data_IF_851790419033
#
_entry.id   IF_851790419033
#
_cell.length_a   1.000
_cell.length_b   1.000
_cell.length_c   1.000
_cell.angle_alpha   90.00
_cell.angle_beta   90.00
_cell.angle_gamma   90.00
#
_symmetry.space_group_name_H-M   'P 1'
#
loop_
_entity.id
_entity.type
_entity.pdbx_description
1 polymer ?
#
# COMPACT_ATOMS: atom_id res chain seq x y z
N UNK A 1 -48.31 -0.66 -16.90
CA UNK A 1 -47.38 -1.72 -17.38
C UNK A 1 -46.01 -0.72 -18.22
N UNK A 2 -45.05 -0.99 -18.17
CA UNK A 2 -43.90 -0.20 -18.26
C UNK A 2 -43.19 0.27 -17.15
N UNK A 3 -42.76 0.02 -15.91
CA UNK A 3 -42.04 1.10 -15.62
C UNK A 3 -40.51 1.80 -16.04
N UNK A 4 -40.16 2.77 -15.60
CA UNK A 4 -38.96 3.68 -16.55
C UNK A 4 -38.20 4.40 -15.32
N UNK A 5 -37.73 3.74 -14.12
CA UNK A 5 -36.33 4.33 -13.29
C UNK A 5 -35.49 4.65 -14.13
N UNK A 6 -35.57 5.89 -13.81
CA UNK A 6 -34.45 6.63 -13.56
C UNK A 6 -33.36 6.86 -12.52
N UNK A 7 -31.99 6.03 -12.71
CA UNK A 7 -31.46 5.72 -11.38
C UNK A 7 -30.30 7.14 -11.66
N UNK A 8 -31.14 8.40 -10.59
CA UNK A 8 -30.49 9.74 -9.87
C UNK A 8 -28.92 9.43 -10.20
N UNK A 9 -28.09 10.34 -10.38
CA UNK A 9 -26.76 10.92 -10.85
C UNK A 9 -25.91 10.26 -9.03
N UNK A 10 -25.33 9.80 -9.16
CA UNK A 10 -24.48 9.55 -8.22
C UNK A 10 -23.10 10.43 -7.79
N UNK A 11 -24.15 11.73 -6.99
CA UNK A 11 -23.26 12.78 -6.57
C UNK A 11 -22.52 12.19 -5.33
N UNK A 12 -21.53 12.60 -5.76
CA UNK A 12 -20.69 12.97 -4.16
C UNK A 12 -20.30 12.15 -3.00
N UNK A 13 -18.92 12.03 -2.65
CA UNK A 13 -18.35 11.57 -1.36
C UNK A 13 -17.55 9.99 -1.32
N UNK A 14 -16.29 10.38 -1.69
CA UNK A 14 -15.34 11.30 -1.18
C UNK A 14 -15.73 10.94 -0.05
N UNK A 15 -15.97 9.44 0.28
CA UNK A 15 -15.73 9.41 1.97
C UNK A 15 -14.58 7.84 2.18
N UNK A 16 -13.74 7.32 1.22
CA UNK A 16 -12.62 6.56 1.68
C UNK A 16 -11.40 7.12 2.44
N UNK A 17 -11.62 8.22 2.69
CA UNK A 17 -10.90 9.42 3.69
C UNK A 17 -10.94 9.01 5.33
N UNK A 18 -9.24 8.80 5.56
CA UNK A 18 -8.81 9.29 6.38
C UNK A 18 -8.45 7.56 7.41
N UNK A 19 -9.44 7.01 7.52
CA UNK A 19 -8.12 5.69 8.63
C UNK A 19 -8.54 4.32 8.35
N UNK A 20 -7.36 3.56 7.77
CA UNK A 20 -6.86 2.54 8.08
C UNK A 20 -6.01 1.68 9.30
N UNK A 21 -6.20 2.52 10.23
CA UNK A 21 -6.08 2.45 11.64
C UNK A 21 -6.32 0.99 12.16
N UNK A 22 -6.94 -0.23 11.52
CA UNK A 22 -7.57 -1.00 11.90
C UNK A 22 -7.46 -2.38 11.47
N UNK A 23 -6.54 -2.52 10.31
CA UNK A 23 -6.16 -3.81 10.14
C UNK A 23 -5.40 -4.19 11.68
N UNK A 24 -6.13 -5.40 12.25
CA UNK A 24 -5.97 -5.88 13.79
C UNK A 24 -4.37 -6.78 13.51
N UNK A 25 -3.25 -6.30 12.60
CA UNK A 25 -2.05 -6.60 12.59
C UNK A 25 -1.24 -5.74 13.82
N UNK A 26 -1.11 -6.76 15.56
CA UNK A 26 -0.56 -6.02 16.71
C UNK A 26 0.86 -5.06 15.96
N UNK A 27 0.82 -4.10 15.64
CA UNK A 27 2.09 -3.17 14.81
C UNK A 27 2.43 -2.02 16.00
N UNK A 28 3.99 -2.57 17.12
CA UNK A 28 4.06 -1.57 18.23
C UNK A 28 4.52 -0.35 17.25
N UNK A 29 4.44 0.66 17.88
CA UNK A 29 5.22 1.96 17.10
C UNK A 29 6.23 1.92 17.37
N UNK A 30 7.36 1.86 16.08
CA UNK A 30 8.70 1.83 16.09
C UNK A 30 9.24 0.56 15.48
N UNK A 31 8.65 -0.83 15.03
CA UNK A 31 8.97 -1.53 14.04
C UNK A 31 8.46 -1.73 13.08
N UNK A 32 8.04 -0.69 12.93
CA UNK A 32 7.49 -0.49 11.32
C UNK A 32 8.63 -0.53 10.55
N UNK A 33 9.00 -1.25 9.07
CA UNK A 33 10.03 -1.24 8.78
C UNK A 33 11.27 -1.58 8.96
N UNK A 34 11.48 -2.60 10.05
CA UNK A 34 12.64 -3.94 10.32
C UNK A 34 12.70 -4.97 9.05
N UNK A 35 13.83 -5.48 9.12
CA UNK A 35 13.14 -6.60 8.07
C UNK A 35 12.86 -7.80 8.64
N UNK A 36 13.11 -7.94 9.77
CA UNK A 36 12.57 -8.80 10.35
C UNK A 36 11.00 -8.91 10.33
N UNK A 37 10.26 -7.35 10.92
CA UNK A 37 9.06 -7.37 10.35
C UNK A 37 8.47 -7.44 8.84
N UNK A 38 8.99 -7.19 8.44
CA UNK A 38 8.87 -7.97 6.69
C UNK A 38 8.84 -9.36 6.58
N UNK A 39 9.54 -9.73 6.98
CA UNK A 39 9.80 -11.26 7.00
C UNK A 39 8.44 -11.93 7.79
N UNK A 40 8.09 -11.74 9.03
CA UNK A 40 6.94 -12.21 9.59
C UNK A 40 5.81 -11.74 8.68
N UNK A 41 5.42 -10.40 8.16
CA UNK A 41 4.38 -10.33 7.60
C UNK A 41 4.55 -11.17 5.99
N UNK A 42 5.47 -11.41 5.51
CA UNK A 42 5.48 -12.34 4.05
C UNK A 42 5.00 -13.69 4.58
N UNK A 43 4.80 -14.29 5.82
CA UNK A 43 4.44 -15.48 6.00
C UNK A 43 2.92 -15.43 6.45
N UNK A 44 2.53 -14.56 6.32
CA UNK A 44 0.78 -13.70 6.43
C UNK A 44 0.21 -13.61 4.56
N UNK A 45 -0.66 -14.96 4.86
CA UNK A 45 -1.07 -14.55 3.35
C UNK A 45 -1.95 -13.46 3.06
N UNK A 46 -3.11 -13.73 4.26
CA UNK A 46 -3.92 -12.03 4.17
C UNK A 46 -4.35 -11.47 5.45
N UNK A 47 -4.44 -10.44 5.40
CA UNK A 47 -4.98 -9.57 6.71
C UNK A 47 -7.02 -9.21 6.57
N UNK A 48 -7.11 -9.11 7.52
CA UNK A 48 -8.84 -8.60 8.11
C UNK A 48 -8.96 -7.05 7.68
N UNK A 49 -9.29 -6.75 6.81
CA UNK A 49 -9.99 -5.83 6.71
C UNK A 49 -11.42 -5.20 6.89
N UNK A 50 -11.96 -4.14 7.41
CA UNK A 50 -13.24 -4.04 7.74
C UNK A 50 -14.40 -3.75 6.80
N UNK A 51 -13.37 -3.12 5.71
CA UNK A 51 -14.39 -3.06 4.31
C UNK A 51 -14.50 -4.23 3.93
N UNK A 52 -12.85 -4.86 3.23
CA UNK A 52 -13.20 -6.12 2.26
C UNK A 52 -13.36 -7.83 3.07
N UNK A 53 -12.99 -7.48 4.21
CA UNK A 53 -12.70 -8.72 4.97
C UNK A 53 -11.68 -9.28 4.68
N UNK A 54 -10.97 -10.66 4.58
CA UNK A 54 -10.17 -11.18 4.87
C UNK A 54 -9.49 -10.87 2.98
N UNK A 55 -8.46 -10.33 2.74
CA UNK A 55 -8.13 -10.13 1.73
C UNK A 55 -6.08 -9.76 2.29
N UNK A 56 -5.63 -10.31 0.78
CA UNK A 56 -4.26 -10.20 0.61
C UNK A 56 -3.63 -9.14 0.66
N UNK A 57 -2.89 -8.41 1.67
CA UNK A 57 -1.95 -7.26 1.51
C UNK A 57 -1.13 -7.15 1.16
N UNK A 58 -1.16 -5.49 0.80
CA UNK A 58 0.35 -4.79 0.40
C UNK A 58 0.61 -3.74 1.00
N UNK A 59 1.98 -2.87 0.84
CA UNK A 59 2.89 -2.49 1.19
C UNK A 59 2.46 -0.58 0.67
N UNK A 60 2.47 0.09 1.60
CA UNK A 60 2.59 1.50 1.04
C UNK A 60 3.10 2.30 1.61
N UNK A 61 4.14 3.08 1.00
CA UNK A 61 4.72 4.34 1.95
C UNK A 61 3.78 5.07 2.89
N UNK A 62 4.34 6.09 3.85
CA UNK A 62 3.68 6.54 4.61
C UNK A 62 3.51 8.12 3.93
N UNK A 63 4.18 8.53 3.19
CA UNK A 63 3.64 9.29 2.26
C UNK A 63 2.53 9.66 1.49
N UNK A 64 2.62 8.44 0.41
CA UNK A 64 1.37 7.73 -0.11
C UNK A 64 0.11 7.53 0.48
N UNK A 65 0.18 7.27 1.72
CA UNK A 65 -0.93 6.80 2.84
C UNK A 65 -1.38 8.27 3.30
N UNK A 66 -0.63 9.58 3.30
CA UNK A 66 -0.96 10.31 3.79
C UNK A 66 -1.42 11.70 2.84
N UNK A 67 -0.73 11.52 1.72
CA UNK A 67 -1.20 12.04 0.50
C UNK A 67 -1.40 12.22 -0.82
N UNK A 68 -2.81 12.10 -0.75
CA UNK A 68 -3.43 11.27 -2.51
C UNK A 68 -2.93 11.87 -3.77
N UNK A 69 -2.24 13.29 -3.01
CA UNK A 69 -1.80 14.09 -5.24
C UNK A 69 -0.40 13.31 -5.32
N UNK A 70 0.32 12.51 -4.60
CA UNK A 70 1.83 12.28 -4.59
C UNK A 70 1.69 11.03 -6.14
N UNK A 71 2.72 10.98 -6.92
CA UNK A 71 2.83 10.19 -7.94
C UNK A 71 3.27 9.05 -7.15
N UNK A 72 3.47 8.00 -7.87
CA UNK A 72 4.06 6.53 -6.96
C UNK A 72 4.78 5.75 -7.77
N UNK A 73 5.71 4.98 -7.19
CA UNK A 73 6.25 3.77 -8.01
C UNK A 73 5.70 2.37 -7.77
N UNK A 74 5.56 1.15 -8.19
CA UNK A 74 4.96 0.02 -8.18
C UNK A 74 5.41 -1.23 -8.30
N UNK A 75 6.03 -1.93 -7.66
CA UNK A 75 6.05 -3.35 -7.69
C UNK A 75 4.85 -4.18 -7.54
N UNK A 76 4.58 -5.02 -8.30
CA UNK A 76 3.28 -6.12 -8.38
C UNK A 76 3.27 -7.36 -7.33
N UNK A 77 2.66 -7.64 -7.31
CA UNK A 77 2.53 -8.72 -6.07
C UNK A 77 3.30 -10.10 -7.08
N UNK A 78 4.01 -10.89 -6.14
CA UNK A 78 4.88 -11.83 -6.55
C UNK A 78 4.38 -13.16 -5.89
N UNK A 79 4.58 -14.51 -6.20
CA UNK A 79 4.33 -15.53 -5.15
C UNK A 79 5.27 -15.25 -3.83
N UNK A 80 4.46 -15.25 -2.84
CA UNK A 80 5.48 -14.85 -1.43
C UNK A 80 5.87 -13.69 -1.22
N UNK A 81 5.52 -12.45 -1.92
CA UNK A 81 5.70 -11.44 -1.94
C UNK A 81 4.76 -10.26 -2.48
N UNK A 82 4.21 -9.24 -1.21
CA UNK A 82 2.86 -8.40 -1.50
C UNK A 82 3.46 -7.85 -2.50
N UNK A 83 2.47 -6.69 -3.38
CA UNK A 83 2.61 -5.59 -4.01
C UNK A 83 2.79 -4.24 -3.13
N UNK A 84 3.93 -3.69 -3.69
CA UNK A 84 4.29 -2.31 -2.85
C UNK A 84 4.41 -1.01 -3.85
N UNK A 85 3.87 -0.12 -3.10
CA UNK A 85 4.03 1.56 -3.78
C UNK A 85 4.64 2.28 -2.50
N UNK A 86 5.59 3.27 -3.22
CA UNK A 86 6.31 4.06 -3.01
C UNK A 86 5.77 5.65 -3.47
N UNK A 87 6.30 6.67 -3.25
CA UNK A 87 6.84 7.78 -3.63
C UNK A 87 8.09 8.41 -3.89
N UNK A 88 8.39 9.20 -4.95
CA UNK A 88 9.88 9.39 -5.33
C UNK A 88 10.58 9.89 -3.99
N UNK A 89 10.51 10.11 -3.09
CA UNK A 89 11.25 10.54 -1.76
C UNK A 89 11.44 9.55 -1.32
N UNK A 90 10.80 8.55 -1.12
CA UNK A 90 11.73 7.00 -0.98
C UNK A 90 12.20 6.40 -1.79
N UNK A 91 11.87 6.45 -2.94
CA UNK A 91 12.58 5.70 -4.18
C UNK A 91 14.44 6.21 -3.89
N UNK A 92 14.45 7.94 -3.98
CA UNK A 92 15.59 8.54 -3.48
C UNK A 92 16.33 7.88 -2.64
N UNK A 93 15.78 7.58 -1.73
CA UNK A 93 15.92 6.64 -0.13
C UNK A 93 16.60 5.52 -0.63
N UNK A 94 16.00 4.69 -1.37
CA UNK A 94 16.12 2.96 -1.66
C UNK A 94 17.31 3.26 -2.33
N UNK A 95 17.64 4.40 -3.56
CA UNK A 95 18.69 4.39 -4.39
C UNK A 95 20.36 4.95 -4.03
N UNK A 96 19.80 5.67 -2.72
CA UNK A 96 21.18 6.58 -1.89
C UNK A 96 21.48 5.37 -1.29
N UNK A 97 20.39 4.44 -0.42
CA UNK A 97 20.69 3.20 0.46
C UNK A 97 21.20 1.56 -0.24
N UNK A 98 21.36 1.88 -1.74
CA UNK A 98 21.68 0.59 -2.52
C UNK A 98 20.37 -0.21 -2.16
N UNK A 99 19.34 -0.29 -1.86
CA UNK A 99 18.19 -0.85 -1.71
C UNK A 99 17.46 -0.73 -0.43
N UNK A 100 16.15 -1.32 -0.26
CA UNK A 100 15.72 -1.68 1.95
C UNK A 100 16.50 -1.44 2.18
N UNK A 101 17.30 -0.61 3.07
CA UNK A 101 18.31 -0.64 4.35
C UNK A 101 16.97 -0.07 5.82
N UNK A 102 17.77 -0.48 6.56
CA UNK A 102 16.96 0.22 7.26
C UNK A 102 16.79 1.76 7.68
N UNK A 103 17.45 2.29 7.31
CA UNK A 103 17.65 3.96 7.32
C UNK A 103 16.23 4.15 6.07
N UNK A 104 16.55 3.57 4.83
CA UNK A 104 15.33 3.73 3.82
C UNK A 104 13.97 2.77 4.32
N UNK A 105 13.93 2.17 4.93
CA UNK A 105 12.90 1.28 5.63
C UNK A 105 11.88 2.42 6.43
N UNK A 106 12.65 3.01 7.50
CA UNK A 106 12.62 4.54 8.32
C UNK A 106 11.63 5.75 7.57
N UNK A 107 12.34 5.80 6.89
CA UNK A 107 11.76 6.62 5.95
C UNK A 107 10.24 6.67 5.23
N UNK A 108 10.67 5.43 4.35
CA UNK A 108 8.96 4.80 4.00
C UNK A 108 7.71 4.81 5.03
N UNK A 109 8.45 4.49 5.95
CA UNK A 109 7.72 4.30 7.28
C UNK A 109 6.18 3.06 6.79
N UNK A 110 6.59 1.95 6.92
CA UNK A 110 5.36 1.18 5.54
C UNK A 110 4.17 1.34 6.03
N UNK A 111 3.17 1.14 5.40
CA UNK A 111 1.58 0.86 5.71
C UNK A 111 1.27 -0.32 5.20
N UNK A 112 0.59 -1.10 5.75
CA UNK A 112 -0.17 -2.39 5.36
C UNK A 112 -2.04 -2.34 5.34
N UNK A 113 -1.86 -2.08 3.73
CA UNK A 113 -2.94 -2.17 3.29
C UNK A 113 -3.90 -3.81 2.41
N UNK A 114 -4.84 -3.58 2.86
CA UNK A 114 -5.54 -4.60 1.65
C UNK A 114 -5.28 -4.34 0.37
N UNK A 115 -5.63 -5.47 -0.33
CA UNK A 115 -4.88 -5.49 -1.74
C UNK A 115 -6.19 -4.90 -2.55
N UNK A 116 -7.49 -4.53 -1.90
CA UNK A 116 -8.58 -4.12 -2.64
C UNK A 116 -8.74 -2.02 -2.13
N UNK A 117 -7.88 -1.82 -1.24
CA UNK A 117 -7.99 -0.63 -0.65
C UNK A 117 -6.32 0.10 -1.34
N UNK A 118 -5.57 -1.01 -1.59
CA UNK A 118 -4.92 -0.07 -1.99
C UNK A 118 -4.86 -0.07 -3.51
N UNK A 119 -5.49 -1.11 -4.08
CA UNK A 119 -5.87 -0.80 -5.38
C UNK A 119 -6.23 0.15 -6.03
N UNK A 120 -7.78 0.84 -4.76
CA UNK A 120 -8.29 2.19 -4.96
C UNK A 120 -7.70 3.64 -4.41
N UNK A 121 -6.52 3.02 -3.64
CA UNK A 121 -5.64 4.15 -3.26
C UNK A 121 -4.99 4.85 -4.34
N UNK A 122 -4.42 3.94 -5.86
CA UNK A 122 -3.67 3.98 -6.64
C UNK A 122 -4.27 4.60 -7.70
N UNK A 123 -5.52 4.27 -8.08
CA UNK A 123 -6.49 4.12 -9.27
C UNK A 123 -6.45 5.93 -9.24
N UNK A 124 -6.38 6.65 -8.62
CA UNK A 124 -6.41 8.49 -8.81
C UNK A 124 -5.37 8.97 -8.78
N UNK A 125 -4.19 8.05 -8.70
CA UNK A 125 -2.69 8.74 -8.76
C UNK A 125 -2.04 8.44 -10.16
N UNK A 126 -1.04 9.29 -10.79
CA UNK A 126 0.02 9.26 -11.58
C UNK A 126 1.27 7.67 -11.04
N UNK A 127 1.36 7.06 -11.99
CA UNK A 127 1.89 5.65 -11.88
C UNK A 127 3.34 6.27 -12.78
N UNK A 128 4.15 6.58 -12.06
CA UNK A 128 5.27 6.90 -12.18
C UNK A 128 6.57 5.81 -13.40
N UNK A 129 6.42 4.72 -12.50
CA UNK A 129 7.24 3.49 -13.15
C UNK A 129 6.53 2.22 -12.73
N UNK A 130 6.52 1.54 -13.21
CA UNK A 130 6.55 -0.28 -12.46
C UNK A 130 7.79 -0.62 -12.52
N UNK A 131 8.32 -1.26 -11.18
CA UNK A 131 9.83 -1.56 -11.02
C UNK A 131 9.16 -3.24 -10.93
N UNK A 132 10.20 -3.61 -11.79
CA UNK A 132 10.63 -5.25 -11.93
C UNK A 132 10.65 -5.61 -10.54
N UNK A 133 10.01 -6.74 -10.14
CA UNK A 133 9.99 -7.83 -9.44
C UNK A 133 11.54 -8.29 -9.54
N UNK A 134 12.72 -8.57 -8.94
CA UNK A 134 13.68 -8.93 -8.72
C UNK A 134 14.20 -9.37 -7.41
N UNK A 135 15.33 -10.47 -7.33
CA UNK A 135 15.38 -10.51 -6.02
C UNK A 135 16.11 -9.29 -5.81
N UNK A 136 16.46 -8.92 -4.11
CA UNK A 136 17.35 -8.07 -3.65
C UNK A 136 19.09 -8.20 -4.09
N UNK A 137 19.90 -7.30 -4.39
CA UNK A 137 21.07 -7.44 -4.66
C UNK A 137 21.68 -8.47 -3.73
N UNK A 138 22.67 -9.34 -3.13
CA UNK A 138 23.37 -10.09 -2.74
C UNK A 138 24.40 -9.29 -1.32
#
# INVERSE_FOLDING_TARGET
MVDGGTPGAIAGGWACCIICRFCRVPIKPGQQGSKSFLKELHAMANIECKVHGSAAYALICQNLHNDAGLPYLLIEAEPGEPAQAWCETCDEALVRSRGWSDAANAIADWKLWCDPCFASNLEARELITLVAGGPAPE
#
